data_IF_115554487625
#
_entry.id   IF_115554487625
#
_cell.length_a   1.000
_cell.length_b   1.000
_cell.length_c   1.000
_cell.angle_alpha   90.00
_cell.angle_beta   90.00
_cell.angle_gamma   90.00
#
_symmetry.space_group_name_H-M   'P 1'
#
loop_
_entity.id
_entity.type
_entity.pdbx_description
1 polymer ?
#
# COMPACT_ATOMS: atom_id res chain seq x y z
N UNK A 1 -16.06 13.52 25.15
CA UNK A 1 -16.15 12.04 24.65
C UNK A 1 -16.23 12.61 22.99
N UNK A 2 -16.22 13.50 21.99
CA UNK A 2 -16.04 13.45 20.74
C UNK A 2 -14.77 13.85 20.13
N UNK A 3 -13.68 14.48 21.16
CA UNK A 3 -12.62 14.75 21.15
C UNK A 3 -11.94 13.27 20.78
N UNK A 4 -12.58 12.16 21.95
CA UNK A 4 -11.87 11.14 22.06
C UNK A 4 -12.36 10.26 21.29
N UNK A 5 -13.58 9.98 20.41
CA UNK A 5 -13.65 9.31 19.70
C UNK A 5 -13.13 9.79 18.17
N UNK A 6 -12.87 10.76 18.22
CA UNK A 6 -11.76 11.73 17.08
C UNK A 6 -10.34 10.80 16.68
N UNK A 7 -9.72 10.86 18.07
CA UNK A 7 -8.45 10.32 18.62
C UNK A 7 -8.32 8.54 17.97
N UNK A 8 -9.67 8.13 18.62
CA UNK A 8 -9.99 6.45 18.25
C UNK A 8 -9.85 6.32 17.12
N UNK A 9 -10.85 7.10 16.38
CA UNK A 9 -11.16 7.03 14.80
C UNK A 9 -9.82 7.26 13.88
N UNK A 10 -9.00 7.93 14.24
CA UNK A 10 -7.78 8.35 13.55
C UNK A 10 -6.26 7.35 13.94
N UNK A 11 -6.67 6.82 14.97
CA UNK A 11 -5.83 6.03 15.00
C UNK A 11 -5.92 4.50 15.05
N UNK A 12 -7.61 3.80 15.66
CA UNK A 12 -7.48 2.84 15.70
C UNK A 12 -8.48 2.00 14.58
N UNK A 13 -8.84 2.88 13.73
CA UNK A 13 -10.06 2.60 12.74
C UNK A 13 -9.08 2.58 11.54
N UNK A 14 -9.39 0.88 11.09
CA UNK A 14 -8.99 0.32 9.59
C UNK A 14 -9.83 -0.33 8.95
N UNK A 15 -9.94 0.36 7.67
CA UNK A 15 -10.98 -0.70 6.71
C UNK A 15 -10.53 -0.60 5.60
N UNK A 16 -10.45 -1.73 4.70
CA UNK A 16 -10.27 -1.95 3.14
C UNK A 16 -11.75 -2.49 2.51
N UNK A 17 -12.07 -1.99 1.64
CA UNK A 17 -13.32 -2.82 0.85
C UNK A 17 -13.04 -2.49 -0.55
N UNK A 18 -13.33 -3.37 -1.30
CA UNK A 18 -13.09 -3.68 -2.51
C UNK A 18 -14.40 -2.32 -3.70
N UNK A 19 -15.48 -2.08 -2.82
CA UNK A 19 -16.08 -0.79 -3.26
C UNK A 19 -15.87 0.43 -2.87
N UNK A 20 -15.64 1.15 -4.14
CA UNK A 20 -15.10 2.48 -3.70
C UNK A 20 -16.57 3.00 -3.01
N UNK A 21 -17.66 2.96 -3.74
CA UNK A 21 -18.82 3.88 -2.56
C UNK A 21 -19.01 3.30 -1.53
N UNK A 22 -18.89 1.63 -1.14
CA UNK A 22 -18.70 1.64 0.26
C UNK A 22 -17.83 2.36 1.42
N UNK A 23 -16.20 2.40 1.09
CA UNK A 23 -15.37 3.31 1.44
C UNK A 23 -15.79 4.49 1.81
N UNK A 24 -16.14 4.97 0.61
CA UNK A 24 -16.79 6.65 0.70
C UNK A 24 -17.81 6.38 1.77
N UNK A 25 -18.20 5.98 1.63
CA UNK A 25 -20.25 6.18 3.03
C UNK A 25 -18.91 5.67 4.22
N UNK A 26 -18.06 4.85 4.33
CA UNK A 26 -17.19 4.57 5.61
C UNK A 26 -16.86 5.72 6.46
N UNK A 27 -15.68 6.71 5.19
CA UNK A 27 -15.37 8.05 5.18
C UNK A 27 -16.47 8.91 6.34
N UNK A 28 -17.67 9.14 5.46
CA UNK A 28 -18.75 10.16 5.58
C UNK A 28 -19.30 9.12 6.99
N UNK A 29 -19.38 7.86 7.26
CA UNK A 29 -19.99 7.76 8.53
C UNK A 29 -19.29 8.12 9.48
N UNK A 30 -18.06 7.63 9.66
CA UNK A 30 -16.85 8.15 10.68
C UNK A 30 -16.67 9.64 11.18
N UNK A 31 -16.91 10.56 9.96
CA UNK A 31 -16.98 11.61 10.41
C UNK A 31 -17.54 12.27 11.12
N UNK A 32 -19.17 11.99 10.58
CA UNK A 32 -20.51 12.30 11.19
C UNK A 32 -20.44 11.90 12.58
N UNK A 33 -19.41 10.75 13.18
CA UNK A 33 -19.75 10.14 14.81
C UNK A 33 -18.78 10.74 15.30
N UNK A 34 -17.21 11.00 14.67
CA UNK A 34 -16.29 12.01 15.34
C UNK A 34 -16.34 13.54 15.00
N UNK A 35 -17.33 13.79 14.36
CA UNK A 35 -17.83 15.53 14.36
C UNK A 35 -17.40 16.55 15.47
N UNK A 36 -16.59 17.18 15.12
CA UNK A 36 -16.32 18.64 16.24
C UNK A 36 -16.31 19.84 15.86
N UNK A 37 -17.53 20.76 16.29
CA UNK A 37 -18.03 21.92 15.67
C UNK A 37 -16.41 22.93 16.16
N UNK A 38 -15.84 23.71 14.98
CA UNK A 38 -14.71 24.19 14.89
C UNK A 38 -13.35 23.78 14.61
N UNK A 39 -13.53 21.98 14.21
CA UNK A 39 -12.54 21.46 14.34
C UNK A 39 -12.10 21.13 12.66
N UNK A 40 -11.96 20.65 11.46
CA UNK A 40 -11.90 20.61 9.93
C UNK A 40 -12.09 19.28 10.14
N UNK A 41 -12.91 18.37 9.33
CA UNK A 41 -13.02 16.99 8.97
C UNK A 41 -11.63 15.84 9.37
N UNK A 42 -11.37 15.61 9.83
CA UNK A 42 -10.02 14.19 9.64
C UNK A 42 -9.89 13.87 8.43
N UNK A 43 -8.49 13.70 7.62
CA UNK A 43 -8.00 12.92 6.65
C UNK A 43 -8.28 11.22 6.95
N UNK A 44 -8.81 10.62 6.16
CA UNK A 44 -8.80 9.18 6.42
C UNK A 44 -8.44 8.82 5.24
N UNK A 45 -8.41 9.07 4.48
CA UNK A 45 -8.18 8.29 2.81
C UNK A 45 -6.93 7.31 3.24
N UNK A 46 -5.85 7.69 4.30
CA UNK A 46 -5.07 6.63 4.86
C UNK A 46 -5.31 5.28 5.35
N UNK A 47 -6.37 5.19 6.02
CA UNK A 47 -6.80 4.73 6.68
C UNK A 47 -8.12 3.48 6.58
N UNK A 48 -9.11 4.07 5.45
CA UNK A 48 -10.09 3.60 4.83
C UNK A 48 -9.60 3.66 3.17
N UNK A 49 -9.62 2.53 2.79
CA UNK A 49 -9.01 2.04 1.47
C UNK A 49 -9.84 1.65 0.85
N UNK A 50 -9.83 2.18 -0.91
CA UNK A 50 -10.60 0.81 -1.86
C UNK A 50 -9.23 -0.22 -1.93
N UNK A 51 -9.72 -1.38 -2.28
CA UNK A 51 -9.06 -2.48 -2.76
C UNK A 51 -9.50 -4.43 -1.79
N UNK A 52 -9.09 -5.50 -2.80
CA UNK A 52 -9.75 -6.65 -2.41
C UNK A 52 -8.27 -6.87 -1.41
N UNK A 53 -9.30 -7.40 -0.20
CA UNK A 53 -8.14 -7.33 0.81
C UNK A 53 -7.82 -8.80 1.14
N UNK A 54 -8.18 -9.84 0.37
CA UNK A 54 -8.30 -11.10 0.36
C UNK A 54 -6.86 -11.59 -0.97
N UNK A 55 -6.97 -10.66 -2.38
CA UNK A 55 -5.96 -10.66 -3.30
C UNK A 55 -4.99 -9.57 -3.20
N UNK A 56 -4.15 -9.81 -2.64
CA UNK A 56 -2.78 -9.19 -2.21
C UNK A 56 -1.46 -9.60 -1.60
N UNK A 57 -0.67 -8.85 -1.16
CA UNK A 57 0.29 -9.70 -0.69
C UNK A 57 0.57 -8.75 1.07
N UNK A 58 0.46 -9.53 2.01
CA UNK A 58 -0.11 -9.13 3.19
C UNK A 58 1.03 -8.81 3.91
N UNK A 59 2.13 -10.05 3.47
CA UNK A 59 3.75 -9.52 4.37
C UNK A 59 5.18 -9.50 3.45
N UNK A 60 6.42 -9.27 3.55
CA UNK A 60 6.96 -9.32 2.65
C UNK A 60 7.58 -10.42 2.77
N UNK A 61 7.21 -11.39 4.08
CA UNK A 61 7.36 -13.04 4.28
C UNK A 61 6.50 -13.61 3.11
N UNK A 62 5.71 -13.26 2.84
CA UNK A 62 4.91 -14.03 1.91
C UNK A 62 5.24 -14.02 0.35
N UNK A 63 5.71 -12.46 0.08
CA UNK A 63 6.46 -12.33 -1.10
C UNK A 63 7.63 -13.18 -1.63
N UNK A 64 8.35 -13.07 -0.26
CA UNK A 64 9.38 -14.06 -0.42
C UNK A 64 9.25 -15.33 -0.47
N UNK A 65 8.45 -15.78 0.01
CA UNK A 65 8.11 -17.19 -0.09
C UNK A 65 7.48 -17.84 -1.14
N UNK A 66 6.79 -16.68 -2.38
CA UNK A 66 6.44 -16.81 -3.59
C UNK A 66 7.53 -17.01 -4.18
N UNK A 67 8.39 -16.08 -4.36
CA UNK A 67 9.70 -15.51 -4.88
C UNK A 67 10.57 -16.61 -4.90
N UNK A 68 10.89 -17.27 -3.64
CA UNK A 68 11.34 -18.68 -3.58
C UNK A 68 10.84 -20.12 -3.79
N UNK A 69 9.36 -20.36 -3.77
CA UNK A 69 8.88 -21.45 -4.75
C UNK A 69 9.14 -21.39 -6.41
N UNK A 70 9.33 -20.31 -6.86
CA UNK A 70 9.71 -20.35 -8.30
C UNK A 70 11.40 -20.68 -8.12
N UNK A 71 11.96 -20.58 -7.63
CA UNK A 71 13.55 -21.23 -7.97
C UNK A 71 14.21 -19.89 -7.16
N UNK A 72 14.27 -18.85 -6.92
CA UNK A 72 15.27 -18.32 -6.37
C UNK A 72 15.92 -18.26 -5.50
N UNK A 73 16.68 -19.06 -5.10
CA UNK A 73 17.23 -19.78 -4.08
C UNK A 73 18.66 -18.44 -3.63
N UNK A 74 19.43 -18.20 -4.18
CA UNK A 74 20.42 -17.10 -4.17
C UNK A 74 20.03 -15.76 -4.07
N UNK A 75 18.90 -15.31 -5.06
CA UNK A 75 18.60 -13.84 -4.87
C UNK A 75 18.24 -13.60 -3.61
N UNK A 76 17.26 -13.94 -3.20
CA UNK A 76 16.25 -14.07 -2.00
C UNK A 76 17.49 -14.28 -0.34
N UNK A 77 18.74 -14.86 -0.48
CA UNK A 77 19.48 -14.44 0.65
C UNK A 77 19.60 -12.87 0.79
N UNK A 78 19.60 -12.19 -0.23
CA UNK A 78 20.15 -11.03 -0.65
C UNK A 78 18.93 -10.44 -0.15
N UNK A 79 17.95 -10.84 -0.71
CA UNK A 79 16.53 -9.81 -0.32
C UNK A 79 16.36 -9.53 0.68
N UNK A 80 16.18 -11.25 1.86
CA UNK A 80 15.82 -11.38 3.01
C UNK A 80 17.07 -10.11 3.89
N UNK A 81 18.08 -10.59 3.71
CA UNK A 81 19.37 -9.86 4.65
C UNK A 81 19.78 -7.80 3.96
N UNK A 82 18.41 -7.67 3.24
CA UNK A 82 18.43 -6.54 2.27
C UNK A 82 17.82 -5.70 3.68
N UNK A 83 18.03 -4.97 4.80
CA UNK A 83 16.81 -4.12 5.55
C UNK A 83 16.22 -3.63 4.51
N UNK A 84 14.80 -3.06 4.91
CA UNK A 84 13.90 -2.18 3.65
C UNK A 84 14.77 -1.10 3.56
N UNK A 85 14.95 -0.71 2.13
CA UNK A 85 15.84 0.47 1.30
C UNK A 85 15.47 1.70 2.74
N UNK A 86 16.39 2.43 2.80
CA UNK A 86 16.54 3.49 3.62
C UNK A 86 15.22 4.40 3.32
N UNK A 87 14.99 4.06 2.32
CA UNK A 87 13.71 4.96 1.35
C UNK A 87 12.54 4.08 1.89
N UNK A 88 12.31 3.36 1.71
CA UNK A 88 10.69 2.34 2.72
C UNK A 88 10.77 2.59 3.82
N UNK A 89 12.08 2.85 4.66
CA UNK A 89 12.07 2.88 6.49
C UNK A 89 11.65 4.42 6.05
N UNK A 90 11.94 4.98 5.58
CA UNK A 90 11.78 7.02 5.85
C UNK A 90 10.17 7.00 5.37
N UNK A 91 9.55 6.26 4.54
CA UNK A 91 8.16 6.14 3.93
C UNK A 91 7.56 5.72 5.07
N UNK A 92 8.00 4.57 5.72
CA UNK A 92 6.95 4.20 6.79
C UNK A 92 7.26 5.35 8.10
N UNK A 93 7.95 5.71 8.68
CA UNK A 93 8.07 6.57 9.37
C UNK A 93 7.38 7.71 9.19
N UNK A 94 7.09 8.46 8.23
CA UNK A 94 6.82 9.68 7.11
C UNK A 94 4.97 9.39 7.72
N UNK A 95 4.64 8.67 7.29
CA UNK A 95 3.04 7.68 7.17
C UNK A 95 2.73 7.28 8.91
N UNK A 96 3.78 7.17 9.56
CA UNK A 96 3.25 6.52 10.74
C UNK A 96 3.30 8.15 11.80
N UNK A 97 3.70 9.01 11.02
CA UNK A 97 3.85 10.16 11.84
C UNK A 97 2.78 11.58 11.39
N UNK A 98 2.18 11.09 10.05
CA UNK A 98 0.94 11.65 9.60
C UNK A 98 -0.20 11.21 10.43
N UNK A 99 0.02 9.51 11.11
CA UNK A 99 -1.04 9.01 12.03
C UNK A 99 -0.81 9.57 13.54
N UNK A 100 -0.49 10.28 13.63
CA UNK A 100 0.57 10.63 15.23
C UNK A 100 0.15 12.59 15.25
N UNK A 101 0.58 12.84 14.02
CA UNK A 101 -0.11 14.25 13.67
C UNK A 101 -1.06 14.37 14.36
N UNK A 102 -1.25 16.67 14.46
CA UNK A 102 -3.00 17.07 14.60
C UNK A 102 -3.59 16.73 13.29
N UNK A 103 -4.59 17.26 13.19
CA UNK A 103 -5.74 17.26 12.87
C UNK A 103 -6.15 18.88 13.33
N UNK A 104 -5.96 19.50 13.87
CA UNK A 104 -6.39 20.85 14.59
C UNK A 104 -7.08 21.45 13.69
N UNK A 105 -6.09 22.43 12.34
CA UNK A 105 -6.44 22.83 11.49
C UNK A 105 -6.62 22.40 10.39
N UNK A 106 -7.09 23.58 9.84
CA UNK A 106 -6.76 22.81 7.92
C UNK A 106 -5.86 23.53 7.14
N UNK A 107 -4.72 23.26 7.62
CA UNK A 107 -3.61 23.65 7.11
C UNK A 107 -2.86 22.67 7.54
N UNK A 108 -3.18 21.58 8.85
CA UNK A 108 -2.24 20.42 9.66
C UNK A 108 -3.25 19.25 8.79
N UNK A 109 -4.48 19.54 8.18
CA UNK A 109 -5.26 18.53 7.16
C UNK A 109 -4.30 18.39 5.97
N UNK A 110 -4.27 19.77 5.46
CA UNK A 110 -3.71 19.51 3.69
C UNK A 110 -2.52 19.07 4.23
N UNK A 111 -1.31 19.05 4.77
CA UNK A 111 -0.17 19.32 5.16
C UNK A 111 -0.35 17.31 5.59
N UNK A 112 -0.82 16.77 5.70
CA UNK A 112 -1.18 15.43 5.79
C UNK A 112 -1.59 15.03 4.90
N UNK A 113 -2.72 15.06 4.13
CA UNK A 113 -2.87 14.66 2.82
C UNK A 113 -1.92 14.81 1.76
N UNK A 114 -0.88 16.11 1.71
CA UNK A 114 0.01 16.23 0.55
C UNK A 114 1.22 15.38 1.37
N UNK A 115 1.74 14.79 1.98
CA UNK A 115 2.90 14.36 2.59
C UNK A 115 2.40 12.61 2.45
N UNK A 116 0.88 12.46 2.62
CA UNK A 116 0.66 11.10 2.17
C UNK A 116 0.89 10.85 1.06
N UNK A 117 0.10 11.49 -0.22
CA UNK A 117 -0.08 11.48 -1.82
C UNK A 117 2.07 10.93 -2.22
N UNK A 118 2.40 12.41 -1.69
CA UNK A 118 3.91 12.23 -2.04
C UNK A 118 4.39 10.99 -1.41
N UNK A 119 4.55 10.37 -0.59
CA UNK A 119 4.58 8.87 -0.29
C UNK A 119 4.12 7.97 -0.91
N UNK A 120 2.98 7.82 -1.78
CA UNK A 120 2.06 7.24 -1.96
C UNK A 120 3.24 6.92 -3.37
N UNK A 121 3.50 8.02 -4.48
CA UNK A 121 4.12 8.36 -5.59
C UNK A 121 5.42 7.50 -5.45
N UNK A 122 6.08 7.53 -4.31
CA UNK A 122 7.48 6.98 -3.95
C UNK A 122 7.22 5.54 -3.85
N UNK A 123 5.90 5.23 -3.30
CA UNK A 123 5.22 4.03 -2.99
C UNK A 123 5.24 3.15 -4.29
N UNK A 124 4.55 3.69 -5.82
CA UNK A 124 4.23 3.11 -6.88
C UNK A 124 5.22 1.89 -7.61
N UNK A 125 6.51 2.37 -7.75
CA UNK A 125 7.15 0.70 -7.98
C UNK A 125 7.15 0.20 -7.29
N UNK A 126 6.90 -0.35 -5.96
CA UNK A 126 6.76 -1.49 -5.06
C UNK A 126 5.69 -1.91 -5.34
N UNK A 127 4.60 -1.13 -5.42
CA UNK A 127 3.28 -1.78 -5.57
C UNK A 127 2.88 -2.40 -7.00
N UNK A 128 3.71 -1.91 -7.92
CA UNK A 128 3.85 -2.66 -9.46
C UNK A 128 4.35 -4.27 -9.31
N UNK A 129 5.68 -4.03 -8.16
CA UNK A 129 6.53 -5.27 -8.14
C UNK A 129 5.50 -6.36 -7.29
N UNK A 130 4.86 -5.98 -6.41
CA UNK A 130 3.29 -6.41 -5.78
C UNK A 130 2.51 -7.25 -6.25
N UNK A 131 1.89 -6.30 -7.24
CA UNK A 131 1.15 -6.71 -8.30
C UNK A 131 1.88 -8.05 -9.23
N UNK A 132 2.82 -7.69 -9.75
CA UNK A 132 3.59 -8.97 -10.64
C UNK A 132 3.50 -10.35 -9.74
N UNK A 133 3.96 -9.84 -7.72
CA UNK A 133 4.03 -11.26 -7.59
C UNK A 133 2.76 -11.64 -7.01
N UNK A 134 1.54 -11.11 -7.12
CA UNK A 134 0.35 -11.34 -6.51
C UNK A 134 -0.21 -12.20 -8.24
N UNK A 135 0.15 -11.35 -9.08
CA UNK A 135 -0.31 -12.52 -10.47
C UNK A 135 0.53 -13.49 -10.90
N UNK A 136 1.61 -13.89 -10.06
CA UNK A 136 2.45 -14.87 -10.51
C UNK A 136 1.87 -16.22 -9.82
N UNK A 137 1.14 -15.49 -9.49
CA UNK A 137 -0.06 -16.79 -8.38
C UNK A 137 -0.56 -17.51 -9.53
N UNK A 138 -0.95 -16.84 -10.24
CA UNK A 138 -2.47 -17.05 -11.85
C UNK A 138 -1.45 -17.35 -12.97
N UNK A 139 -0.43 -17.30 -12.97
CA UNK A 139 -0.06 -16.99 -14.43
C UNK A 139 1.29 -17.71 -14.17
N UNK A 140 1.54 -19.07 -14.43
CA UNK A 140 2.94 -19.75 -14.73
C UNK A 140 3.86 -19.26 -15.56
N UNK A 141 3.90 -18.30 -16.76
CA UNK A 141 4.96 -17.69 -17.47
C UNK A 141 5.26 -16.06 -16.21
N UNK A 142 4.75 -15.51 -15.68
CA UNK A 142 5.48 -14.28 -14.74
C UNK A 142 5.83 -15.52 -13.47
N UNK A 143 5.50 -16.38 -12.91
CA UNK A 143 6.17 -17.20 -12.25
C UNK A 143 7.41 -17.65 -12.24
N UNK A 144 7.42 -18.28 -13.42
CA UNK A 144 8.58 -18.56 -14.37
C UNK A 144 9.91 -17.44 -14.03
N UNK A 145 9.03 -16.74 -14.51
CA UNK A 145 10.17 -14.98 -14.87
C UNK A 145 10.56 -14.21 -13.57
N UNK A 146 9.72 -14.33 -12.22
CA UNK A 146 9.89 -13.78 -11.20
C UNK A 146 10.84 -13.87 -10.41
N UNK A 147 12.24 -14.61 -11.23
CA UNK A 147 13.47 -13.99 -10.89
C UNK A 147 14.06 -13.08 -11.68
N UNK A 148 13.78 -12.70 -12.85
CA UNK A 148 14.68 -11.68 -13.54
C UNK A 148 13.76 -10.54 -13.67
N UNK A 149 12.41 -10.15 -13.34
CA UNK A 149 11.57 -9.54 -12.76
C UNK A 149 12.22 -8.66 -11.42
N UNK A 150 12.64 -9.41 -10.32
CA UNK A 150 12.82 -9.12 -9.35
C UNK A 150 14.20 -8.71 -9.71
N UNK A 151 15.33 -9.24 -10.59
CA UNK A 151 16.44 -8.77 -10.75
C UNK A 151 16.73 -7.68 -11.30
N UNK A 152 15.45 -7.26 -12.38
CA UNK A 152 15.83 -6.06 -13.09
C UNK A 152 14.73 -4.87 -12.41
N UNK A 153 14.11 -5.12 -11.45
CA UNK A 153 13.30 -4.15 -10.70
C UNK A 153 14.19 -3.38 -9.72
N UNK A 154 15.25 -4.37 -9.10
CA UNK A 154 16.60 -4.10 -7.95
C UNK A 154 17.37 -3.06 -8.70
N UNK A 155 17.40 -3.39 -10.22
CA UNK A 155 18.60 -2.60 -10.32
C UNK A 155 17.85 -0.98 -11.29
N UNK A 156 16.73 -0.86 -11.43
CA UNK A 156 15.62 0.06 -12.25
C UNK A 156 14.40 0.05 -11.77
N UNK A 157 13.73 0.21 -10.16
CA UNK A 157 12.68 -0.01 -10.14
C UNK A 157 11.39 0.64 -11.36
N UNK A 158 11.80 1.81 -12.02
CA UNK A 158 10.66 2.58 -12.94
C UNK A 158 10.62 1.98 -13.66
N UNK A 159 11.88 1.05 -14.50
CA UNK A 159 11.59 0.21 -15.57
C UNK A 159 10.30 -1.16 -15.52
N UNK A 160 10.09 -1.16 -14.73
CA UNK A 160 9.15 -2.40 -14.52
C UNK A 160 7.89 -2.08 -14.90
N UNK A 161 7.54 -0.94 -14.99
CA UNK A 161 6.17 -0.11 -16.12
C UNK A 161 6.15 -0.12 -17.39
N UNK A 162 7.18 -0.46 -18.03
CA UNK A 162 7.51 -0.86 -19.68
C UNK A 162 7.59 -2.03 -20.09
N UNK A 163 7.33 -2.80 -19.12
CA UNK A 163 7.75 -4.14 -19.13
C UNK A 163 6.66 -5.10 -19.30
N UNK A 164 6.88 -5.81 -20.28
CA UNK A 164 5.45 -6.79 -20.42
C UNK A 164 5.03 -8.19 -19.51
N UNK A 165 5.89 -7.98 -18.67
CA UNK A 165 5.31 -8.40 -17.54
C UNK A 165 4.45 -7.89 -16.47
N UNK A 166 4.57 -6.57 -16.91
CA UNK A 166 3.35 -5.85 -15.92
C UNK A 166 2.33 -5.15 -16.53
N UNK A 167 2.79 -5.03 -17.87
CA UNK A 167 1.51 -5.29 -18.59
C UNK A 167 0.87 -6.13 -18.66
N UNK A 168 1.28 -7.76 -18.18
CA UNK A 168 0.67 -9.00 -18.18
C UNK A 168 -0.33 -9.28 -17.28
N UNK A 169 0.52 -9.02 -15.99
CA UNK A 169 0.33 -8.95 -14.30
C UNK A 169 -1.38 -7.78 -14.30
N UNK A 170 -1.19 -6.75 -14.69
CA UNK A 170 -2.47 -5.64 -15.07
C UNK A 170 -3.45 -6.45 -15.40
N UNK A 171 -3.43 -7.16 -16.52
CA UNK A 171 -4.46 -7.75 -17.33
C UNK A 171 -5.15 -8.89 -16.68
N UNK A 172 -4.69 -9.53 -15.70
CA UNK A 172 -4.13 -10.71 -15.14
C UNK A 172 -5.42 -10.37 -13.78
N UNK A 173 -4.68 -8.74 -13.06
CA UNK A 173 -5.43 -8.22 -12.16
C UNK A 173 -6.48 -7.38 -12.72
N UNK A 174 -7.05 -7.04 -13.38
CA UNK A 174 -7.71 -6.26 -14.49
C UNK A 174 -8.86 -5.76 -13.17
N UNK A 175 -9.58 -7.16 -12.47
CA UNK A 175 -10.92 -7.43 -11.77
C UNK A 175 -10.86 -7.57 -10.16
N UNK A 176 -9.78 -7.34 -10.08
CA UNK A 176 -8.79 -8.45 -8.50
C UNK A 176 -9.08 -7.06 -7.73
N UNK A 177 -8.39 -5.81 -8.23
CA UNK A 177 -7.83 -4.79 -7.54
C UNK A 177 -7.14 -5.47 -5.99
N UNK A 178 -6.29 -5.86 -6.43
CA UNK A 178 -5.45 -6.21 -4.75
C UNK A 178 -4.82 -5.22 -4.47
N UNK A 179 -5.28 -5.73 -3.12
CA UNK A 179 -4.63 -4.23 -1.69
C UNK A 179 -3.01 -5.12 -1.06
N UNK A 180 -2.26 -4.17 -1.07
CA UNK A 180 -1.46 -4.54 -0.20
C UNK A 180 -0.59 -4.14 0.71
N UNK A 181 -0.92 -4.89 1.98
CA UNK A 181 -0.80 -4.16 2.96
C UNK A 181 0.69 -3.53 3.80
N UNK A 182 1.41 -3.24 2.89
CA UNK A 182 3.00 -3.50 3.45
C UNK A 182 3.25 -2.10 2.73
N UNK A 183 2.50 -1.35 2.07
CA UNK A 183 2.42 -0.09 1.07
C UNK A 183 1.60 1.20 1.66
#
# INVERSE_FOLDING_TARGET
NQLLRRQIARRCVYGVDINPTAVELARVSVWIHTFVPGIPLSFLDWRLRCGNSILGVATRGEANSIIIEHGIQKSLYEFQQGEPSDEVLEIAKQMAEIGEGTDSTIEDVESAMQAYNENLDRLVPWSALMDIICASRVDDTLAESLAEIVMEWRNDPLSIYDSTFYQTAQGKLANMEPFHFQI
#
